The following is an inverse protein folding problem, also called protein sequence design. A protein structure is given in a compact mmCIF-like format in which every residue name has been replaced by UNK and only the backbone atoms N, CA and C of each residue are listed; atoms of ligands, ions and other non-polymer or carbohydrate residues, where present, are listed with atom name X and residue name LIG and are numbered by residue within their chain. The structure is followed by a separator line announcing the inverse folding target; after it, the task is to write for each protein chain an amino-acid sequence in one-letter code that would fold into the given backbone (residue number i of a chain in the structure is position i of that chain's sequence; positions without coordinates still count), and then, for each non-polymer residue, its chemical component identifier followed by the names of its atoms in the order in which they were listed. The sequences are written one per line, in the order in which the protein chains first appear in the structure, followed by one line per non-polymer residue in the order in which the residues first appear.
data_IF_881790990779
#
_entry.id   IF_881790990779
#
_cell.length_a   1.000
_cell.length_b   1.000
_cell.length_c   1.000
_cell.angle_alpha   90.00
_cell.angle_beta   90.00
_cell.angle_gamma   90.00
#
_symmetry.space_group_name_H-M   'P 1'
#
loop_
_entity.id
_entity.type
_entity.pdbx_description
1 polymer ?
#
# COMPACT_ATOMS: atom_id res chain seq x y z
N UNK A 1 9.58 15.54 30.85
CA UNK A 1 9.42 14.02 29.81
C UNK A 1 10.28 14.13 28.60
N UNK A 2 10.99 12.92 28.67
CA UNK A 2 11.91 12.45 27.55
C UNK A 2 10.95 12.20 26.28
N UNK A 3 11.51 13.06 25.21
CA UNK A 3 10.26 13.07 23.65
C UNK A 3 10.64 11.43 23.27
N UNK A 4 10.98 10.42 24.07
CA UNK A 4 11.20 9.46 23.01
C UNK A 4 10.97 7.69 23.47
N UNK A 5 9.44 8.10 24.35
CA UNK A 5 8.94 6.74 23.70
C UNK A 5 7.56 6.38 23.48
N UNK A 6 7.26 7.36 22.16
CA UNK A 6 6.24 7.17 21.68
C UNK A 6 6.49 5.98 20.55
N UNK A 7 5.59 5.29 20.81
CA UNK A 7 5.29 4.23 19.94
C UNK A 7 4.80 4.65 18.22
N UNK A 8 5.99 4.11 17.23
CA UNK A 8 5.79 4.37 16.01
C UNK A 8 5.29 3.01 14.89
N UNK A 9 4.68 3.05 14.21
CA UNK A 9 4.27 2.30 13.20
C UNK A 9 4.73 2.38 11.85
N UNK A 10 5.71 1.59 11.11
CA UNK A 10 5.84 1.77 9.92
C UNK A 10 4.73 0.77 8.95
N UNK A 11 3.88 0.99 8.45
CA UNK A 11 2.70 0.08 7.34
C UNK A 11 3.33 0.44 6.14
N UNK A 12 4.85 -0.20 6.26
CA UNK A 12 5.31 -0.51 4.80
C UNK A 12 6.14 -2.15 4.89
N UNK A 13 6.13 -2.38 3.85
CA UNK A 13 6.93 -3.57 3.70
C UNK A 13 8.28 -3.93 4.70
N UNK A 14 8.83 -4.55 5.21
CA UNK A 14 9.36 -4.97 5.31
C UNK A 14 10.98 -5.65 4.57
N UNK A 15 10.31 -5.61 3.16
CA UNK A 15 11.11 -5.96 1.71
C UNK A 15 11.09 -4.68 1.24
N UNK A 16 10.72 -3.82 1.58
CA UNK A 16 10.56 -2.53 0.77
C UNK A 16 12.08 -1.24 2.18
N UNK A 17 11.53 -1.58 3.22
CA UNK A 17 12.19 -0.46 4.21
C UNK A 17 12.27 -1.96 5.36
N UNK A 18 13.70 -2.66 5.65
CA UNK A 18 13.58 -3.31 6.62
C UNK A 18 14.43 -2.43 7.85
N UNK A 19 13.77 -3.08 8.99
CA UNK A 19 14.16 -2.43 10.38
C UNK A 19 15.69 -2.12 10.48
N UNK A 20 15.91 -1.17 10.65
CA UNK A 20 17.21 -0.56 11.10
C UNK A 20 17.90 -1.17 12.58
N UNK A 21 19.19 -1.15 13.02
CA UNK A 21 19.32 -2.59 13.62
C UNK A 21 19.81 -0.82 14.86
N UNK A 22 19.55 0.36 14.86
CA UNK A 22 18.94 1.28 15.41
C UNK A 22 17.27 1.82 15.88
N UNK A 23 16.44 0.93 15.56
CA UNK A 23 15.50 1.22 15.75
C UNK A 23 14.83 0.65 17.40
N UNK A 24 14.34 1.76 17.89
CA UNK A 24 13.92 1.24 19.40
C UNK A 24 13.05 0.35 19.40
N UNK A 25 12.91 -0.13 20.44
CA UNK A 25 11.95 -1.58 20.78
C UNK A 25 10.78 -1.32 20.61
N UNK A 26 9.93 -0.07 20.84
CA UNK A 26 8.64 0.68 20.22
C UNK A 26 8.41 1.57 19.01
N UNK A 27 9.71 1.16 18.17
CA UNK A 27 9.26 1.40 16.55
C UNK A 27 9.19 0.30 16.11
N UNK A 28 8.25 -0.38 15.29
CA UNK A 28 7.81 -1.14 13.97
C UNK A 28 7.75 -1.13 12.73
N UNK A 29 8.70 -2.11 11.76
CA UNK A 29 7.67 -2.60 10.41
C UNK A 29 7.00 -3.64 10.61
N UNK A 30 5.68 -3.14 10.07
CA UNK A 30 4.37 -3.81 10.60
C UNK A 30 4.13 -4.76 8.74
N UNK A 31 4.41 -3.74 7.73
CA UNK A 31 4.07 -4.53 6.64
C UNK A 31 3.31 -2.96 5.95
N UNK A 32 2.74 -3.39 4.81
CA UNK A 32 1.80 -2.21 4.02
C UNK A 32 0.05 -2.87 5.06
N UNK A 33 -0.89 -1.87 4.34
CA UNK A 33 -1.88 -1.97 5.06
C UNK A 33 -3.11 -1.74 3.68
N UNK A 34 -3.33 -2.65 3.25
CA UNK A 34 -3.77 -2.26 1.81
C UNK A 34 -5.71 -2.77 1.91
N UNK A 35 -6.22 -2.00 1.57
CA UNK A 35 -7.90 -1.87 1.69
C UNK A 35 -8.47 -2.51 0.45
N UNK A 36 -7.77 -3.52 0.12
CA UNK A 36 -8.04 -4.25 -1.31
C UNK A 36 -9.73 -3.80 -1.77
N UNK A 37 -9.75 -2.66 -2.61
CA UNK A 37 -10.62 -2.32 -3.06
C UNK A 37 -10.84 -2.45 -4.62
N UNK A 38 -10.31 -3.65 -4.82
CA UNK A 38 -10.57 -4.42 -6.37
C UNK A 38 -11.37 -5.59 -6.20
N UNK A 39 -11.50 -5.93 -5.08
CA UNK A 39 -12.31 -6.83 -4.79
C UNK A 39 -13.89 -7.07 -5.61
N UNK A 40 -15.02 -8.12 -5.39
CA UNK A 40 -15.93 -8.63 -5.73
C UNK A 40 -17.14 -7.63 -5.99
N UNK A 41 -17.01 -6.45 -5.45
CA UNK A 41 -17.61 -5.30 -6.03
C UNK A 41 -17.48 -4.54 -7.19
N UNK A 42 -16.39 -4.45 -7.56
CA UNK A 42 -15.82 -3.50 -8.22
C UNK A 42 -15.96 -3.88 -10.11
N UNK A 43 -16.32 -3.05 -10.55
CA UNK A 43 -17.58 -3.28 -11.86
C UNK A 43 -16.60 -2.28 -12.71
N UNK A 44 -15.41 -2.81 -13.74
CA UNK A 44 -14.84 -2.25 -14.47
C UNK A 44 -15.44 -1.59 -16.00
N UNK A 45 -14.93 -0.15 -16.05
CA UNK A 45 -15.82 0.08 -17.35
C UNK A 45 -15.56 -0.88 -18.73
N UNK A 46 -16.49 -1.05 -19.20
CA UNK A 46 -16.69 -2.20 -20.47
C UNK A 46 -15.56 -1.56 -21.75
N UNK A 47 -15.09 -0.24 -21.98
CA UNK A 47 -14.28 0.11 -22.34
C UNK A 47 -12.71 -0.26 -22.28
N UNK A 48 -12.75 -0.31 -20.56
CA UNK A 48 -11.39 -0.36 -20.47
C UNK A 48 -10.75 -1.72 -20.01
N UNK A 49 -12.13 -3.04 -20.02
CA UNK A 49 -11.81 -4.11 -20.65
C UNK A 49 -11.30 -4.56 -22.26
N UNK A 50 -11.75 -4.40 -23.12
CA UNK A 50 -11.98 -4.43 -24.50
C UNK A 50 -10.61 -3.80 -24.79
N UNK A 51 -10.34 -2.28 -23.90
CA UNK A 51 -8.87 -1.77 -24.52
C UNK A 51 -7.94 -2.68 -24.09
N UNK A 52 -7.71 -3.18 -22.91
CA UNK A 52 -7.03 -4.47 -22.46
C UNK A 52 -6.54 -5.60 -23.56
N UNK A 53 -7.82 -5.96 -23.40
CA UNK A 53 -8.18 -7.50 -24.95
C UNK A 53 -7.13 -7.04 -25.75
N UNK A 54 -7.61 -6.10 -26.95
CA UNK A 54 -7.13 -5.68 -27.80
C UNK A 54 -5.74 -5.48 -27.87
N UNK A 55 -5.45 -4.98 -26.76
CA UNK A 55 -3.84 -5.27 -26.31
C UNK A 55 -3.25 -6.37 -26.31
N UNK A 56 -3.87 -7.17 -25.46
CA UNK A 56 -3.35 -8.32 -25.79
C UNK A 56 -3.77 -9.45 -27.19
N UNK A 57 -4.71 -8.79 -27.53
CA UNK A 57 -4.93 -9.46 -29.16
C UNK A 57 -3.63 -9.30 -29.88
N UNK A 58 -3.30 -7.98 -30.37
CA UNK A 58 -2.23 -7.31 -30.24
C UNK A 58 -0.76 -7.87 -30.38
N UNK A 59 -0.76 -8.40 -29.17
CA UNK A 59 0.82 -8.75 -28.34
C UNK A 59 1.59 -7.83 -27.90
N UNK A 60 0.93 -6.50 -27.74
CA UNK A 60 1.52 -5.15 -27.34
C UNK A 60 1.72 -5.09 -25.00
N UNK A 61 2.65 -5.08 -24.87
CA UNK A 61 2.80 -4.61 -23.63
C UNK A 61 1.88 -3.33 -23.15
N UNK A 62 1.02 -3.41 -21.98
CA UNK A 62 0.26 -2.83 -21.47
C UNK A 62 1.05 -2.10 -19.97
N UNK A 63 0.86 -0.78 -19.76
CA UNK A 63 1.87 0.13 -18.88
C UNK A 63 0.75 0.65 -18.28
N UNK A 64 0.69 0.98 -16.88
CA UNK A 64 0.18 1.87 -16.24
C UNK A 64 0.75 3.64 -15.99
N UNK A 65 0.14 4.56 -16.38
CA UNK A 65 1.01 5.72 -15.92
C UNK A 65 -0.50 6.71 -15.05
N UNK A 66 0.42 7.09 -13.98
CA UNK A 66 -0.15 7.69 -12.86
C UNK A 66 0.65 8.93 -11.93
N UNK A 67 0.76 9.90 -12.28
CA UNK A 67 1.46 10.76 -11.59
C UNK A 67 0.81 11.20 -9.98
N UNK A 68 -0.03 10.88 -9.89
CA UNK A 68 -1.55 11.51 -8.88
C UNK A 68 -1.65 12.97 -9.12
N UNK A 69 -2.44 13.34 -8.37
CA UNK A 69 -2.93 15.35 -8.18
C UNK A 69 -1.39 15.87 -8.19
N UNK A 70 -0.47 16.35 -8.76
CA UNK A 70 0.42 17.04 -9.15
C UNK A 70 0.07 18.64 -9.68
N UNK A 71 0.73 19.78 -9.39
CA UNK A 71 0.80 20.72 -9.79
C UNK A 71 1.98 20.71 -11.01
N UNK A 72 2.26 20.77 -11.71
CA UNK A 72 3.17 21.33 -13.16
C UNK A 72 2.96 22.19 -13.56
N UNK A 73 4.43 22.45 -13.97
CA UNK A 73 4.57 24.04 -14.39
C UNK A 73 4.31 24.24 -16.15
N UNK A 74 4.26 22.92 -16.94
CA UNK A 74 3.53 22.47 -18.38
C UNK A 74 2.79 21.08 -18.09
N UNK A 75 1.58 20.86 -18.62
CA UNK A 75 0.42 19.72 -18.52
C UNK A 75 0.49 19.22 -19.51
N UNK A 76 0.89 19.70 -20.79
CA UNK A 76 0.90 19.72 -21.74
C UNK A 76 1.97 20.04 -22.72
N UNK A 77 3.22 19.58 -21.87
CA UNK A 77 4.86 19.39 -21.91
C UNK A 77 4.84 17.38 -21.52
N UNK A 78 4.49 17.74 -20.80
CA UNK A 78 4.09 16.48 -19.75
C UNK A 78 3.28 15.35 -20.65
N UNK A 79 1.90 15.75 -20.60
CA UNK A 79 1.14 14.85 -21.43
C UNK A 79 1.56 14.52 -23.13
N UNK A 80 2.34 15.31 -23.84
CA UNK A 80 3.34 15.28 -25.22
C UNK A 80 4.39 13.66 -24.70
N UNK A 81 5.55 14.20 -23.59
CA UNK A 81 5.92 13.41 -23.16
C UNK A 81 5.36 11.86 -23.06
N UNK A 82 4.55 11.82 -22.84
CA UNK A 82 4.17 10.36 -22.34
C UNK A 82 3.33 10.07 -23.77
N UNK A 83 2.72 10.62 -24.80
CA UNK A 83 2.24 10.28 -25.79
C UNK A 83 3.62 9.66 -26.98
N UNK A 84 4.43 10.64 -26.96
CA UNK A 84 6.06 10.22 -27.39
C UNK A 84 6.20 9.31 -26.95
N UNK A 85 6.23 8.85 -25.68
CA UNK A 85 6.96 7.90 -25.09
C UNK A 85 6.41 6.47 -25.39
N UNK A 86 5.12 6.04 -25.08
CA UNK A 86 4.15 4.92 -25.54
C UNK A 86 3.90 5.13 -27.14
N UNK A 87 4.49 5.41 -27.82
CA UNK A 87 4.14 5.31 -29.38
C UNK A 87 5.85 4.97 -29.61
N UNK A 88 6.58 4.95 -28.93
CA UNK A 88 8.17 4.71 -29.77
C UNK A 88 8.50 3.56 -28.73
N UNK A 89 7.86 3.19 -27.45
CA UNK A 89 8.03 2.21 -26.90
C UNK A 89 7.29 1.03 -27.64
N UNK A 90 6.19 1.18 -28.22
CA UNK A 90 5.27 0.33 -28.74
C UNK A 90 4.75 -0.34 -28.23
N UNK A 91 3.90 0.40 -26.95
CA UNK A 91 2.83 -0.39 -25.64
C UNK A 91 1.43 -0.04 -26.06
N UNK A 92 1.02 -0.01 -25.07
CA UNK A 92 -0.95 0.29 -24.69
C UNK A 92 -0.37 0.72 -23.47
N UNK A 93 -1.00 2.33 -23.27
CA UNK A 93 -1.03 2.65 -22.22
C UNK A 93 -2.60 3.00 -21.08
N UNK A 94 -2.63 2.41 -19.98
CA UNK A 94 -3.36 3.04 -19.06
C UNK A 94 -3.14 4.41 -18.17
N UNK A 95 -4.19 5.60 -18.85
CA UNK A 95 -3.59 6.72 -18.25
C UNK A 95 -4.46 7.18 -17.17
N UNK A 96 -3.89 7.40 -16.12
CA UNK A 96 -4.56 7.94 -14.77
C UNK A 96 -4.40 9.42 -14.50
N UNK A 97 -4.48 10.09 -15.46
CA UNK A 97 -4.34 12.03 -15.42
C UNK A 97 -5.01 12.60 -14.15
N UNK A 98 -4.09 12.84 -13.33
CA UNK A 98 -4.35 13.66 -11.94
C UNK A 98 -3.31 15.03 -11.87
N UNK A 99 -2.93 15.39 -12.85
CA UNK A 99 -2.00 16.76 -12.77
C UNK A 99 -2.80 17.79 -13.79
N UNK A 100 -2.32 18.90 -13.39
CA UNK A 100 -2.85 20.34 -13.80
C UNK A 100 -2.15 21.67 -13.62
N UNK A 101 -2.01 22.74 -14.72
CA UNK A 101 -1.19 23.72 -14.64
C UNK A 101 -1.53 25.18 -13.68
N UNK A 102 -2.80 24.57 -12.55
CA UNK A 102 -3.24 25.48 -12.23
C UNK A 102 -3.21 25.07 -10.60
N UNK A 103 -3.38 26.38 -9.85
CA UNK A 103 -3.86 26.52 -8.69
C UNK A 103 -5.25 27.53 -9.19
N UNK A 104 -6.40 26.64 -9.05
CA UNK A 104 -7.79 27.55 -9.11
C UNK A 104 -7.97 29.09 -9.95
N UNK A 105 -7.09 29.50 -11.01
CA UNK A 105 -7.99 30.14 -11.69
C UNK A 105 -8.11 29.87 -13.08
N UNK A 106 -9.82 29.86 -13.11
CA UNK A 106 -10.34 29.31 -14.55
C UNK A 106 -10.53 30.59 -16.03
N UNK A 107 -9.07 31.03 -16.20
CA UNK A 107 -9.23 31.94 -17.53
C UNK A 107 -8.18 30.93 -18.48
N UNK A 108 -7.29 30.46 -18.58
CA UNK A 108 -6.72 29.62 -19.77
C UNK A 108 -6.75 28.43 -19.67
N UNK A 109 -7.37 27.38 -19.96
CA UNK A 109 -7.22 26.44 -20.46
C UNK A 109 -7.05 26.18 -21.70
N UNK A 110 -5.63 25.81 -21.42
CA UNK A 110 -4.51 25.39 -22.90
C UNK A 110 -5.31 23.70 -23.12
N UNK A 111 -5.76 23.64 -24.73
CA UNK A 111 -6.28 22.60 -25.80
C UNK A 111 -5.94 21.48 -24.85
N UNK A 112 -6.47 20.36 -24.26
CA UNK A 112 -6.28 18.84 -24.38
C UNK A 112 -5.84 18.56 -25.52
N UNK A 113 -4.30 17.84 -25.16
CA UNK A 113 -3.88 17.13 -26.27
C UNK A 113 -4.85 15.65 -26.61
N UNK A 114 -4.99 15.64 -27.80
CA UNK A 114 -5.51 14.44 -28.12
C UNK A 114 -5.20 13.13 -27.98
N UNK A 115 -5.60 11.93 -26.94
CA UNK A 115 -4.90 10.95 -26.93
C UNK A 115 -4.66 10.43 -28.37
N UNK A 116 -3.83 9.40 -28.52
CA UNK A 116 -4.06 8.36 -29.70
C UNK A 116 -4.36 7.25 -29.19
N UNK A 117 -5.02 6.39 -30.05
CA UNK A 117 -5.57 5.01 -29.50
C UNK A 117 -4.74 4.31 -29.13
N UNK A 118 -3.56 4.16 -28.70
CA UNK A 118 -2.91 3.34 -27.76
C UNK A 118 -2.61 4.15 -26.98
N UNK A 119 -3.81 5.16 -25.55
CA UNK A 119 -3.49 5.47 -24.83
C UNK A 119 -5.15 5.53 -24.17
N UNK A 120 -5.63 5.03 -23.48
CA UNK A 120 -6.95 4.96 -22.69
C UNK A 120 -6.58 5.84 -21.23
N UNK A 121 -7.54 6.49 -21.32
CA UNK A 121 -7.46 7.63 -19.89
C UNK A 121 -8.60 6.95 -18.90
N UNK A 122 -8.22 5.78 -18.07
CA UNK A 122 -9.29 5.28 -17.11
C UNK A 122 -9.49 6.35 -15.75
N UNK A 123 -9.10 7.12 -15.83
CA UNK A 123 -9.35 8.01 -14.64
C UNK A 123 -9.11 7.00 -13.11
N UNK A 124 -9.76 7.37 -12.22
CA UNK A 124 -9.44 6.01 -10.70
C UNK A 124 -10.00 4.90 -11.13
N UNK A 125 -9.14 3.93 -10.85
CA UNK A 125 -9.58 2.30 -11.06
C UNK A 125 -8.59 2.19 -9.47
N UNK A 126 -9.20 1.16 -9.39
CA UNK A 126 -8.15 0.35 -7.84
C UNK A 126 -6.90 -0.10 -8.16
N UNK A 127 -5.98 -0.01 -7.65
CA UNK A 127 -4.72 0.01 -8.52
C UNK A 127 -4.61 -2.13 -7.82
N UNK A 128 -4.88 -3.06 -7.17
CA UNK A 128 -4.85 -4.16 -6.70
C UNK A 128 -6.01 -4.77 -7.46
N UNK A 129 -6.92 -4.18 -8.61
CA UNK A 129 -7.77 -4.69 -9.88
C UNK A 129 -6.55 -4.74 -10.63
N UNK A 130 -6.00 -3.29 -11.07
CA UNK A 130 -5.35 -3.32 -12.34
C UNK A 130 -4.13 -3.57 -12.25
N UNK A 131 -3.19 -3.33 -11.37
CA UNK A 131 -1.83 -3.84 -11.38
C UNK A 131 -1.12 -5.47 -11.31
N UNK A 132 -1.76 -6.16 -11.22
CA UNK A 132 -2.00 -7.81 -11.90
C UNK A 132 -2.01 -7.69 -12.78
N UNK A 133 -2.80 -6.86 -14.25
CA UNK A 133 -3.23 -6.87 -15.26
C UNK A 133 -2.09 -6.06 -16.06
N UNK A 134 -1.28 -5.22 -15.64
CA UNK A 134 -0.29 -4.84 -16.22
C UNK A 134 1.12 -5.13 -16.53
N UNK A 135 2.01 -4.74 -17.40
CA UNK A 135 3.36 -5.31 -17.58
C UNK A 135 4.36 -4.41 -16.96
N UNK A 136 4.10 -3.20 -16.26
CA UNK A 136 4.36 -2.24 -15.78
C UNK A 136 3.88 -0.84 -15.00
N UNK A 137 4.18 -0.52 -13.87
CA UNK A 137 3.92 0.81 -13.37
C UNK A 137 4.73 1.87 -13.40
N UNK A 138 4.15 3.12 -14.03
CA UNK A 138 4.62 4.63 -13.55
C UNK A 138 4.25 5.34 -13.24
N UNK A 139 4.48 5.75 -12.36
CA UNK A 139 3.76 6.73 -10.96
C UNK A 139 5.21 7.52 -10.86
N UNK A 140 4.32 8.34 -9.31
CA UNK A 140 4.95 9.89 -9.24
C UNK A 140 6.09 9.17 -7.40
N UNK A 141 5.66 7.73 -7.10
CA UNK A 141 6.64 7.15 -5.99
C UNK A 141 5.55 7.62 -4.49
N UNK A 142 4.82 7.56 -4.48
CA UNK A 142 3.94 7.59 -2.96
C UNK A 142 4.27 6.45 -2.76
N UNK A 143 4.09 6.24 -1.25
CA UNK A 143 4.54 4.94 -0.48
C UNK A 143 3.38 3.89 -0.67
N UNK A 144 2.10 4.39 -1.00
CA UNK A 144 0.68 3.30 -1.45
C UNK A 144 0.82 2.72 -2.80
N UNK A 145 1.06 3.81 -3.65
CA UNK A 145 1.48 3.49 -5.31
C UNK A 145 2.13 2.47 -5.10
N UNK A 146 3.39 2.53 -4.75
CA UNK A 146 4.78 2.06 -4.78
C UNK A 146 4.58 0.77 -3.94
N UNK A 147 3.74 0.38 -2.68
CA UNK A 147 3.33 -0.27 -2.43
C UNK A 147 2.28 -1.57 -3.48
N UNK A 148 1.41 -0.75 -3.80
CA UNK A 148 0.45 -1.67 -4.70
C UNK A 148 1.40 -2.48 -5.90
N UNK A 149 2.31 -1.64 -6.46
CA UNK A 149 2.99 -1.83 -7.56
C UNK A 149 3.85 -3.38 -7.04
N UNK A 150 4.62 -2.81 -6.44
CA UNK A 150 5.34 -4.07 -5.73
C UNK A 150 4.30 -5.21 -5.24
N UNK A 151 3.59 -5.38 -4.55
CA UNK A 151 2.46 -5.89 -4.39
C UNK A 151 2.37 -6.87 -5.57
N UNK A 152 1.88 -6.50 -6.16
CA UNK A 152 1.20 -7.03 -8.06
C UNK A 152 2.55 -7.52 -8.56
N UNK A 153 3.59 -7.64 -8.15
CA UNK A 153 5.29 -8.36 -9.35
C UNK A 153 4.99 -7.23 -9.87
N UNK A 154 4.77 -5.79 -9.73
CA UNK A 154 5.00 -4.92 -11.22
C UNK A 154 6.08 -3.79 -11.68
N UNK A 155 6.80 -4.31 -12.58
CA UNK A 155 8.47 -3.59 -12.46
C UNK A 155 8.11 -2.25 -12.90
N UNK A 156 8.27 -1.43 -11.48
CA UNK A 156 8.26 0.22 -11.61
C UNK A 156 8.96 1.19 -11.82
N UNK A 157 8.42 2.43 -12.90
CA UNK A 157 9.33 3.00 -12.79
C UNK A 157 8.32 4.56 -11.96
N UNK A 158 9.43 5.49 -11.52
CA UNK A 158 9.26 5.79 -10.14
C UNK A 158 9.95 7.87 -10.63
N UNK A 159 9.23 8.54 -11.19
CA UNK A 159 9.72 9.97 -11.62
C UNK A 159 9.16 10.67 -9.99
N UNK A 160 9.88 10.94 -9.17
CA UNK A 160 9.64 11.52 -7.64
C UNK A 160 9.39 13.24 -8.35
N UNK A 161 8.54 13.81 -7.33
CA UNK A 161 8.42 15.11 -7.67
C UNK A 161 8.35 16.03 -6.21
N UNK A 162 8.09 15.65 -5.07
CA UNK A 162 8.73 15.87 -3.46
C UNK A 162 8.16 14.68 -2.47
N UNK A 163 8.88 15.29 -1.19
CA UNK A 163 8.27 14.31 -0.15
C UNK A 163 9.54 12.81 -0.26
N UNK A 164 8.49 12.08 0.26
CA UNK A 164 8.97 10.77 0.23
C UNK A 164 9.08 10.27 -0.79
N UNK A 165 8.50 10.66 -2.04
CA UNK A 165 8.78 9.92 -3.30
C UNK A 165 10.60 9.48 -3.84
N UNK A 166 11.27 10.42 -2.82
CA UNK A 166 12.93 10.20 -3.68
C UNK A 166 13.40 8.78 -3.10
N UNK A 167 12.26 9.00 -1.63
CA UNK A 167 13.24 8.09 -0.67
C UNK A 167 12.87 6.39 -1.63
N UNK A 168 11.12 6.18 -2.05
CA UNK A 168 10.73 5.32 -2.77
C UNK A 168 11.43 4.76 -4.24
N UNK A 169 11.49 6.12 -4.75
CA UNK A 169 12.73 5.94 -5.95
C UNK A 169 13.63 5.17 -5.90
N UNK A 170 14.77 5.44 -5.46
CA UNK A 170 15.58 5.00 -4.73
C UNK A 170 15.87 3.51 -4.02
N UNK A 171 14.73 3.17 -3.06
CA UNK A 171 14.18 2.02 -2.73
C UNK A 171 14.09 0.84 -3.67
N UNK A 172 13.37 1.90 -5.03
CA UNK A 172 12.88 0.31 -6.33
C UNK A 172 14.44 -0.07 -6.80
N UNK A 173 15.48 0.97 -6.89
CA UNK A 173 16.61 1.17 -7.43
C UNK A 173 17.66 0.06 -6.84
N UNK A 174 17.67 0.28 -5.69
CA UNK A 174 18.62 -0.32 -4.79
C UNK A 174 17.84 -1.89 -4.64
N UNK A 175 17.09 -2.49 -5.12
CA UNK A 175 15.73 -3.90 -4.72
C UNK A 175 16.20 -4.26 -6.44
N UNK A 176 16.32 -3.49 -7.26
CA UNK A 176 16.41 -3.98 -8.92
C UNK A 176 15.55 -4.17 -9.24
N UNK A 177 14.16 -3.47 -8.33
CA UNK A 177 12.59 -4.06 -9.35
C UNK A 177 12.13 -3.16 -10.24
N UNK A 178 13.14 -2.03 -10.34
CA UNK A 178 12.30 -0.82 -11.33
C UNK A 178 13.58 0.31 -11.48
N UNK A 179 13.21 1.91 -11.85
CA UNK A 179 13.79 2.32 -12.09
C UNK A 179 13.54 3.92 -11.84
N UNK A 180 13.92 5.15 -11.09
CA UNK A 180 14.30 6.09 -10.88
C UNK A 180 14.45 6.87 -11.93
N UNK A 181 13.48 7.80 -12.47
CA UNK A 181 13.47 8.57 -13.64
C UNK A 181 13.82 10.09 -13.14
N UNK A 182 15.28 10.00 -13.51
CA UNK A 182 16.03 11.65 -13.29
C UNK A 182 15.13 12.74 -13.97
N UNK A 183 14.85 12.38 -15.83
CA UNK A 183 14.16 13.50 -16.30
C UNK A 183 13.31 12.48 -17.28
N UNK A 184 12.10 13.53 -16.92
CA UNK A 184 10.76 12.82 -17.54
C UNK A 184 10.81 13.68 -19.38
N UNK A 185 11.08 12.91 -20.20
CA UNK A 185 11.20 13.25 -21.75
C UNK A 185 10.66 12.01 -22.33
N UNK A 186 9.80 12.34 -23.36
CA UNK A 186 9.78 11.10 -24.73
C UNK A 186 10.45 9.84 -24.44
N UNK A 187 11.97 10.26 -25.22
CA UNK A 187 12.74 9.92 -25.19
C UNK A 187 13.45 9.27 -23.81
N UNK A 188 13.53 9.84 -22.65
CA UNK A 188 13.88 8.85 -21.09
C UNK A 188 12.81 7.97 -20.73
N UNK A 189 11.53 8.63 -21.18
CA UNK A 189 10.58 7.52 -20.44
C UNK A 189 10.15 6.58 -21.19
N UNK A 190 10.57 6.11 -22.51
CA UNK A 190 10.26 5.24 -23.51
C UNK A 190 11.28 4.42 -23.37
N UNK A 191 12.64 4.84 -23.43
CA UNK A 191 13.75 3.71 -23.14
C UNK A 191 13.64 3.16 -21.65
N UNK A 192 13.16 3.63 -20.87
CA UNK A 192 12.77 3.14 -19.12
C UNK A 192 12.25 1.87 -19.22
N UNK A 193 10.25 2.58 -19.91
CA UNK A 193 9.65 1.61 -20.36
C UNK A 193 9.63 0.46 -21.10
N UNK A 194 10.72 0.13 -22.34
CA UNK A 194 11.46 -0.73 -23.02
C UNK A 194 11.95 -1.56 -21.98
N UNK A 195 12.74 -0.87 -20.96
CA UNK A 195 13.50 -2.22 -20.13
C UNK A 195 13.15 -2.11 -19.33
N UNK A 196 11.88 -1.55 -18.82
CA UNK A 196 11.18 -2.78 -17.30
C UNK A 196 10.36 -3.63 -17.86
N UNK A 197 10.00 -3.77 -19.10
CA UNK A 197 9.04 -4.59 -19.76
C UNK A 197 9.84 -5.77 -20.42
N UNK A 198 11.04 -5.65 -20.70
CA UNK A 198 11.59 -6.48 -21.19
C UNK A 198 12.99 -7.10 -20.74
N UNK A 199 13.51 -6.35 -19.31
CA UNK A 199 14.39 -7.03 -18.37
C UNK A 199 13.69 -8.08 -17.58
N UNK A 200 13.89 -9.49 -17.61
CA UNK A 200 13.33 -10.55 -17.21
C UNK A 200 14.50 -10.59 -15.68
N UNK A 201 15.69 -10.71 -15.43
CA UNK A 201 15.53 -10.52 -14.20
C UNK A 201 15.33 -9.52 -13.50
N UNK A 202 14.65 -8.05 -13.94
CA UNK A 202 13.99 -7.10 -13.01
C UNK A 202 12.68 -7.23 -12.72
N UNK A 203 12.19 -8.42 -13.81
CA UNK A 203 10.37 -9.16 -13.51
C UNK A 203 10.66 -10.41 -12.46
N UNK A 204 11.61 -11.07 -12.33
CA UNK A 204 11.86 -12.01 -11.60
C UNK A 204 12.26 -11.44 -10.10
N UNK A 205 12.90 -10.15 -10.15
CA UNK A 205 13.44 -10.06 -8.82
C UNK A 205 11.79 -9.25 -7.75
N UNK A 206 10.91 -8.62 -8.58
CA UNK A 206 10.06 -7.17 -8.53
C UNK A 206 8.56 -8.86 -8.10
N UNK A 207 8.70 -9.97 -9.14
CA UNK A 207 7.93 -10.61 -8.55
C UNK A 207 8.09 -11.45 -7.29
N UNK A 208 9.35 -11.86 -6.77
CA UNK A 208 9.90 -12.11 -5.90
C UNK A 208 9.25 -11.26 -4.54
N UNK A 209 9.52 -9.88 -4.40
CA UNK A 209 9.82 -9.14 -3.47
C UNK A 209 7.90 -9.06 -3.61
N UNK A 210 6.88 -9.63 -4.70
CA UNK A 210 6.03 -9.27 -4.45
C UNK A 210 5.40 -10.30 -3.64
N UNK A 211 5.71 -11.91 -4.24
CA UNK A 211 5.52 -12.58 -3.04
C UNK A 211 5.79 -12.50 -1.55
N UNK A 212 6.70 -11.94 -1.78
CA UNK A 212 7.00 -11.72 0.37
C UNK A 212 6.05 -10.55 0.86
N UNK A 213 5.99 -9.54 0.20
CA UNK A 213 5.07 -8.31 0.14
C UNK A 213 3.26 -9.16 0.47
N UNK A 214 2.96 -10.19 -0.26
CA UNK A 214 2.04 -11.19 -0.18
C UNK A 214 1.62 -12.15 0.81
N UNK A 215 2.78 -12.10 1.79
CA UNK A 215 3.00 -13.21 2.73
C UNK A 215 3.41 -12.01 3.65
N UNK A 216 3.35 -10.68 3.79
CA UNK A 216 3.08 -9.75 5.17
C UNK A 216 2.27 -9.56 5.55
N UNK A 217 1.29 -9.82 7.09
CA UNK A 217 0.42 -9.42 7.43
C UNK A 217 0.29 -7.87 8.01
N UNK A 218 -0.02 -6.79 7.05
CA UNK A 218 0.30 -5.75 7.65
C UNK A 218 -0.27 -5.03 8.87
N UNK A 219 -1.97 -5.41 8.36
CA UNK A 219 -2.77 -5.12 9.89
C UNK A 219 -2.49 -5.39 11.08
N UNK A 220 -1.97 -6.88 10.97
CA UNK A 220 -2.07 -7.78 12.36
C UNK A 220 -0.96 -7.57 12.79
N UNK A 221 0.01 -7.11 12.18
CA UNK A 221 1.06 -7.27 12.80
C UNK A 221 0.95 -5.43 13.37
N UNK A 222 0.34 -4.84 12.97
CA UNK A 222 -0.17 -3.50 13.58
C UNK A 222 -0.48 -3.98 15.19
N UNK A 223 -1.56 -4.22 14.85
CA UNK A 223 -2.30 -4.94 15.71
C UNK A 223 -1.75 -5.45 16.89
N UNK A 224 -0.90 -6.23 16.80
CA UNK A 224 -0.17 -7.17 17.27
C UNK A 224 0.64 -6.08 18.25
N UNK A 225 1.40 -5.45 17.28
CA UNK A 225 2.18 -4.64 17.91
C UNK A 225 1.32 -3.32 18.74
N UNK A 226 0.60 -3.11 18.78
CA UNK A 226 -0.42 -1.87 19.58
C UNK A 226 -0.75 -2.74 20.86
N UNK A 227 -1.49 -3.79 20.61
CA UNK A 227 -1.26 -4.62 22.00
C UNK A 227 0.12 -4.90 22.96
N UNK A 228 0.85 -5.48 22.49
CA UNK A 228 2.20 -5.95 22.37
C UNK A 228 2.78 -4.46 23.68
N UNK A 229 2.80 -3.66 22.68
CA UNK A 229 3.44 -2.30 23.20
C UNK A 229 2.41 -1.78 24.31
N UNK A 230 1.89 -1.74 24.93
CA UNK A 230 0.88 -1.52 26.33
C UNK A 230 0.17 -0.29 26.00
N UNK A 231 -0.26 0.23 24.70
CA UNK A 231 -0.93 1.33 24.35
C UNK A 231 -1.86 1.29 24.66
N UNK A 232 -2.89 0.33 25.23
CA UNK A 232 -4.10 0.17 25.66
C UNK A 232 -4.07 -0.32 27.05
N UNK A 233 -3.51 0.78 27.80
CA UNK A 233 -3.40 -0.05 29.50
C UNK A 233 -4.39 -0.43 30.04
N UNK A 234 -5.83 -0.49 29.44
CA UNK A 234 -6.97 -1.06 30.55
C UNK A 234 -7.64 -2.26 29.74
N UNK A 235 -7.04 -3.15 28.58
CA UNK A 235 -7.24 -4.28 28.30
C UNK A 235 -6.28 -5.16 29.54
N UNK A 236 -7.05 -6.26 29.76
CA UNK A 236 -6.83 -7.28 30.98
C UNK A 236 -5.90 -8.15 29.83
N UNK A 237 -5.37 -8.90 30.30
CA UNK A 237 -3.79 -9.92 29.31
C UNK A 237 -5.05 -10.95 28.63
N UNK A 238 -6.23 -10.92 29.04
CA UNK A 238 -6.89 -11.87 28.87
C UNK A 238 -7.69 -11.30 27.38
N UNK A 239 -8.38 -10.24 27.55
CA UNK A 239 -8.58 -9.54 26.26
C UNK A 239 -7.64 -9.52 24.94
N UNK A 240 -6.30 -9.49 25.60
CA UNK A 240 -5.52 -9.52 24.51
C UNK A 240 -4.89 -10.61 23.71
N UNK A 241 -5.13 -11.89 24.49
CA UNK A 241 -5.08 -13.15 24.40
C UNK A 241 -6.60 -13.72 23.05
N UNK A 242 -7.78 -13.03 23.89
CA UNK A 242 -9.03 -13.29 22.96
C UNK A 242 -8.81 -12.79 21.13
N UNK A 243 -8.29 -11.35 21.47
CA UNK A 243 -7.69 -10.82 20.12
C UNK A 243 -6.96 -11.66 19.24
N UNK A 244 -6.30 -11.99 19.86
CA UNK A 244 -4.86 -13.31 19.33
C UNK A 244 -5.72 -14.17 18.40
N UNK A 245 -6.56 -14.94 19.57
CA UNK A 245 -7.73 -16.00 19.09
C UNK A 245 -8.52 -15.47 18.21
N UNK A 246 -9.29 -14.81 17.98
CA UNK A 246 -9.97 -14.64 17.32
C UNK A 246 -9.21 -14.16 15.67
N UNK A 247 -7.66 -13.71 15.51
CA UNK A 247 -7.31 -13.47 14.53
C UNK A 247 -6.60 -14.51 13.93
N UNK A 248 -6.19 -15.50 14.86
CA UNK A 248 -6.10 -16.70 14.29
C UNK A 248 -7.27 -17.50 13.81
N UNK A 249 -8.91 -17.82 14.36
CA UNK A 249 -9.40 -17.97 13.92
C UNK A 249 -10.09 -17.95 12.43
N UNK A 250 -10.09 -16.57 12.40
CA UNK A 250 -10.23 -16.26 11.10
C UNK A 250 -9.11 -15.74 10.03
N UNK A 251 -8.00 -15.82 10.07
CA UNK A 251 -6.86 -16.10 9.29
C UNK A 251 -5.98 -17.48 9.55
N UNK A 252 -6.50 -18.94 9.03
CA UNK A 252 -5.51 -19.64 9.30
C UNK A 252 -4.24 -19.53 8.47
N UNK A 253 -4.08 -18.76 7.53
CA UNK A 253 -2.65 -18.80 7.00
C UNK A 253 -1.57 -17.98 7.58
N UNK A 254 -2.13 -17.19 8.76
CA UNK A 254 -1.23 -16.66 9.74
C UNK A 254 -0.80 -17.48 10.70
N UNK A 255 -1.68 -18.08 11.39
CA UNK A 255 -1.27 -19.34 12.59
C UNK A 255 -0.20 -20.16 11.79
N UNK A 256 -0.37 -20.60 10.81
CA UNK A 256 0.92 -21.51 10.23
C UNK A 256 2.11 -20.68 9.77
N UNK A 257 1.93 -19.83 9.54
CA UNK A 257 3.46 -19.21 8.89
C UNK A 257 4.41 -18.78 10.32
N UNK A 258 3.81 -18.82 11.58
CA UNK A 258 4.44 -18.30 12.86
C UNK A 258 4.77 -20.12 13.72
N UNK A 259 3.87 -20.90 13.14
CA UNK A 259 4.33 -22.26 13.73
C UNK A 259 5.39 -23.27 13.91
N UNK A 260 6.48 -22.21 12.71
CA UNK A 260 7.56 -22.81 12.83
C UNK A 260 8.98 -22.68 14.01
N UNK A 261 8.29 -21.33 15.13
CA UNK A 261 9.09 -21.20 16.23
C UNK A 261 7.85 -21.30 17.36
N UNK A 262 7.90 -22.24 18.01
CA UNK A 262 6.93 -22.47 19.52
C UNK A 262 7.53 -21.63 20.48
N UNK A 263 7.25 -20.31 20.74
CA UNK A 263 7.32 -19.79 21.34
C UNK A 263 6.25 -19.82 23.19
N UNK A 264 6.16 -19.39 24.31
CA UNK A 264 5.62 -19.60 25.65
C UNK A 264 4.31 -18.79 25.32
N UNK A 265 4.25 -17.54 24.25
CA UNK A 265 2.75 -17.37 23.76
C UNK A 265 2.17 -18.24 23.38
N UNK A 266 2.38 -19.30 22.43
CA UNK A 266 1.56 -19.90 21.77
C UNK A 266 1.00 -20.99 22.24
N UNK A 267 0.95 -21.29 23.23
CA UNK A 267 0.78 -21.87 24.30
C UNK A 267 -0.09 -21.58 25.10
N UNK A 268 -0.22 -20.44 25.45
CA UNK A 268 -1.09 -19.73 26.20
C UNK A 268 -2.22 -19.60 25.53
N UNK A 269 -2.07 -19.17 24.11
CA UNK A 269 -2.99 -19.06 23.34
C UNK A 269 -3.93 -20.65 22.44
N UNK A 270 -3.27 -21.31 22.90
CA UNK A 270 -3.63 -22.58 22.63
C UNK A 270 -4.90 -23.30 23.87
N UNK A 271 -4.21 -22.76 25.20
CA UNK A 271 -4.79 -22.79 26.43
C UNK A 271 -6.13 -21.86 26.52
N UNK A 272 -6.33 -20.76 26.07
CA UNK A 272 -7.41 -19.76 25.77
C UNK A 272 -8.42 -19.99 24.67
N UNK A 273 -7.79 -20.69 23.55
CA UNK A 273 -8.60 -21.04 22.94
C UNK A 273 -9.49 -22.42 22.72
N UNK A 274 -9.14 -23.28 23.61
CA UNK A 274 -9.34 -24.50 23.91
C UNK A 274 -10.64 -24.27 25.27
N UNK A 275 -10.01 -23.02 26.22
CA UNK A 275 -11.31 -22.60 27.12
C UNK A 275 -12.42 -21.92 26.17
N UNK A 276 -12.58 -21.20 25.29
CA UNK A 276 -13.40 -20.19 24.47
C UNK A 276 -14.18 -21.22 23.64
N UNK A 277 -13.97 -22.36 22.79
CA UNK A 277 -14.48 -23.20 22.16
C UNK A 277 -15.49 -23.79 23.12
N UNK A 278 -15.47 -23.63 24.21
CA UNK A 278 -16.44 -24.60 25.22
C UNK A 278 -17.70 -23.71 25.57
N UNK A 279 -17.50 -22.19 25.00
CA UNK A 279 -18.47 -21.35 24.96
C UNK A 279 -19.51 -21.34 23.92
N UNK A 280 -19.08 -21.54 22.69
CA UNK A 280 -19.91 -21.07 21.69
C UNK A 280 -21.59 -21.75 21.30
N UNK A 281 -21.75 -21.93 22.50
CA UNK A 281 -23.70 -22.33 22.74
C UNK A 281 -24.51 -21.36 23.87
N UNK A 282 -23.82 -19.71 23.84
CA UNK A 282 -24.74 -18.79 24.32
C UNK A 282 -24.60 -17.56 24.10
N UNK A 283 -25.57 -17.43 23.06
CA UNK A 283 -25.89 -15.78 23.15
C UNK A 283 -25.21 -14.79 23.72
N UNK A 284 -24.62 -13.69 23.02
CA UNK A 284 -24.14 -12.39 23.19
C UNK A 284 -24.76 -12.00 24.65
N UNK A 285 -24.91 -12.54 25.84
CA UNK A 285 -25.52 -11.38 26.89
C UNK A 285 -24.66 -10.16 27.54
N UNK A 286 -25.14 -9.10 26.25
CA UNK A 286 -24.75 -7.57 27.20
C UNK A 286 -24.06 -7.54 28.78
N UNK A 287 -23.04 -7.24 28.47
CA UNK A 287 -22.66 -7.49 29.83
C UNK A 287 -22.86 -5.81 30.70
N UNK A 288 -23.70 -5.92 30.99
CA UNK A 288 -23.84 -4.52 32.35
C UNK A 288 -23.13 -4.22 33.08
N UNK A 289 -22.20 -3.42 33.48
CA UNK A 289 -21.73 -3.26 34.96
C UNK A 289 -21.88 -2.09 35.28
N UNK A 290 -22.44 -2.01 36.67
CA UNK A 290 -22.99 -1.39 37.67
C UNK A 290 -21.68 -1.03 38.56
N UNK A 291 -21.37 0.44 37.92
CA UNK A 291 -20.28 1.04 38.36
C UNK A 291 -21.30 1.31 40.24
N UNK A 292 -20.73 0.34 41.28
CA UNK A 292 -20.54 0.86 42.88
C UNK A 292 -19.98 1.88 43.33
N UNK A 293 -20.84 3.14 43.43
CA UNK A 293 -20.09 4.31 44.40
C UNK A 293 -19.10 5.03 43.34
N UNK A 294 -19.29 6.16 42.90
CA UNK A 294 -18.27 7.66 43.54
C UNK A 294 -19.23 8.29 42.42
N UNK A 295 -19.86 9.60 43.33
CA UNK A 295 -20.43 10.73 42.57
C UNK A 295 -19.38 11.75 42.46
N UNK A 296 -18.43 11.73 41.03
CA UNK A 296 -18.17 13.22 41.08
C UNK A 296 -18.54 14.02 39.89
N UNK A 297 -18.83 15.16 40.43
CA UNK A 297 -19.87 16.32 40.00
C UNK A 297 -18.77 17.02 38.92
N UNK A 298 -19.17 18.02 38.06
CA UNK A 298 -18.64 18.66 36.87
C UNK A 298 -17.30 18.86 37.32
N UNK A 299 -16.35 18.24 36.04
CA UNK A 299 -14.97 19.03 35.35
C UNK A 299 -14.78 18.10 34.52
N UNK A 300 -14.85 18.20 33.02
CA UNK A 300 -13.78 17.91 31.90
C UNK A 300 -12.49 18.68 32.62
N UNK A 301 -11.62 17.67 32.77
CA UNK A 301 -10.17 18.09 32.39
C UNK A 301 -9.89 16.68 32.17
N UNK A 302 -9.00 17.20 30.76
CA UNK A 302 -8.08 15.99 30.01
C UNK A 302 -6.96 15.47 31.06
N UNK A 303 -6.43 13.93 30.81
CA UNK A 303 -5.69 13.50 31.26
C UNK A 303 -4.80 13.23 29.93
N UNK A 304 -3.13 12.87 30.48
CA UNK A 304 -1.93 12.90 29.26
C UNK A 304 -2.37 11.71 28.01
N UNK A 305 -2.44 11.88 26.98
CA UNK A 305 -2.36 11.83 25.88
C UNK A 305 -1.60 10.24 25.46
N UNK A 306 -1.94 9.24 24.82
CA UNK A 306 -0.94 8.01 24.63
C UNK A 306 -1.54 8.11 22.68
N UNK A 307 -0.85 8.97 22.22
CA UNK A 307 -1.04 8.78 20.82
C UNK A 307 0.04 7.86 20.05
N UNK A 308 -0.36 7.37 19.25
CA UNK A 308 0.03 6.44 17.68
C UNK A 308 0.86 7.27 17.12
N UNK A 309 2.24 7.39 16.51
CA UNK A 309 2.12 8.01 15.53
C UNK A 309 2.33 6.51 13.96
N UNK A 310 1.53 7.29 12.93
CA UNK A 310 1.59 6.68 11.94
C UNK A 310 2.16 7.15 10.96
N UNK A 311 3.55 6.76 9.92
CA UNK A 311 3.86 6.95 8.95
C UNK A 311 3.06 6.84 6.94
N UNK A 312 2.60 7.90 6.90
CA UNK A 312 1.82 7.78 5.10
C UNK A 312 2.68 8.09 4.27
#
# INVERSE_FOLDING_TARGET
MQQSKVPFLYNVSPSVLPPAVDFPDWTKVTGYWFLDEGSDDFKPPTELVEFMDKARCDGKKIVYIGFGSIVVKNATILTQAIVEAVLKADVRCILNKGWSDRLDHKQDKQPEIELPPEIYNAGLIPHDWLFPRVDAAIHHGGSGTTGASLRAGCPTIIKPFFGDQFFYATRIEDLGVGIALKKLTGKSLSNAILKVTSDQTMIEKVCRVGQRINKDYGVYSAIEAILRLNLIRSLNHEYFLLVLVNVRKHNPEYANARSSMRNSMDIELDEVEEQYEVSDNKQYSKVSIEKQGETFSDGFRSSEDGYVYMAV
#
